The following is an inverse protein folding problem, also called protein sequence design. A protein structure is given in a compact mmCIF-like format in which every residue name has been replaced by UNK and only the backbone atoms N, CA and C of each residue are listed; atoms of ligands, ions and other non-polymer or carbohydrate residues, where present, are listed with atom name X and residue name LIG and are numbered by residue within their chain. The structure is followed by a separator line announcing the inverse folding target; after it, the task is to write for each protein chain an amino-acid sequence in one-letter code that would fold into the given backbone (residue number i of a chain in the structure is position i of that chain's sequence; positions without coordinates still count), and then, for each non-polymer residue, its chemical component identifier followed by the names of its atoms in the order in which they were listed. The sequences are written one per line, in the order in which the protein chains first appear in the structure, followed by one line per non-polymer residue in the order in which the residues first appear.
data_IF_205732572650
#
_entry.id   IF_205732572650
#
_cell.length_a   1.000
_cell.length_b   1.000
_cell.length_c   1.000
_cell.angle_alpha   90.00
_cell.angle_beta   90.00
_cell.angle_gamma   90.00
#
_symmetry.space_group_name_H-M   'P 1'
#
loop_
_entity.id
_entity.type
_entity.pdbx_description
1 polymer ?
#
# COMPACT_ATOMS: atom_id res chain seq x y z
N UNK A 1 34.30 41.99 -6.69
CA UNK A 1 33.10 42.06 -6.66
C UNK A 1 32.05 40.80 -6.53
N UNK A 2 31.90 40.48 -5.64
CA UNK A 2 30.83 39.56 -5.66
C UNK A 2 29.61 40.17 -5.17
N UNK A 3 28.86 40.02 -6.38
CA UNK A 3 27.23 40.36 -6.35
C UNK A 3 26.66 39.13 -5.91
N UNK A 4 26.53 39.04 -4.56
CA UNK A 4 25.72 38.35 -4.07
C UNK A 4 24.10 39.14 -4.19
N UNK A 5 23.37 38.22 -4.73
CA UNK A 5 22.20 38.35 -4.55
C UNK A 5 21.14 38.20 -3.17
N UNK A 6 20.86 39.44 -2.74
CA UNK A 6 20.29 39.25 -1.50
C UNK A 6 19.30 38.13 -1.24
N UNK A 7 19.45 38.14 0.09
CA UNK A 7 18.82 36.83 0.48
C UNK A 7 17.72 37.16 0.51
N UNK A 8 16.34 36.80 0.26
CA UNK A 8 14.83 36.66 -0.22
C UNK A 8 14.34 37.06 1.23
N UNK A 9 13.27 38.03 1.13
CA UNK A 9 12.81 38.23 2.15
C UNK A 9 11.52 37.55 2.53
N UNK A 10 11.34 36.79 3.36
CA UNK A 10 9.90 36.34 3.56
C UNK A 10 9.42 36.46 5.10
N UNK A 11 7.85 36.96 4.71
CA UNK A 11 7.08 36.79 5.86
C UNK A 11 6.03 35.82 5.78
N UNK A 12 6.20 36.00 7.60
CA UNK A 12 5.57 34.93 7.85
C UNK A 12 3.88 35.64 8.11
N UNK A 13 2.57 34.83 7.83
CA UNK A 13 1.87 35.30 7.26
C UNK A 13 0.27 34.03 8.06
N UNK A 14 -0.81 34.57 8.48
CA UNK A 14 -1.58 33.71 9.10
C UNK A 14 -3.44 34.15 8.44
N UNK A 15 -3.88 33.21 7.84
CA UNK A 15 -5.46 33.38 7.49
C UNK A 15 -5.86 32.93 8.49
N UNK A 16 -6.86 34.26 9.44
CA UNK A 16 -7.57 33.80 10.42
C UNK A 16 -7.22 32.49 11.39
N UNK A 17 -7.64 32.31 11.91
CA UNK A 17 -7.17 31.02 12.71
C UNK A 17 -6.53 29.65 12.17
N UNK A 18 -6.20 29.79 10.64
CA UNK A 18 -5.66 29.04 10.22
C UNK A 18 -3.84 28.29 10.50
N UNK A 19 -3.08 27.70 9.62
CA UNK A 19 -1.74 27.58 9.86
C UNK A 19 -1.13 28.76 9.18
N UNK A 20 0.27 28.94 10.27
CA UNK A 20 1.05 30.06 9.41
C UNK A 20 1.76 29.63 7.88
N UNK A 21 2.03 30.23 6.96
CA UNK A 21 3.23 30.27 6.17
C UNK A 21 3.42 31.31 5.69
N UNK A 22 4.69 31.31 5.31
CA UNK A 22 5.37 32.11 4.86
C UNK A 22 5.59 32.33 3.03
N UNK A 23 5.34 34.18 2.87
CA UNK A 23 5.05 34.72 1.85
C UNK A 23 5.76 35.75 1.63
N UNK A 24 6.34 35.60 -0.07
CA UNK A 24 6.80 36.76 -0.88
C UNK A 24 6.33 37.36 -1.85
N UNK A 25 6.09 38.96 -1.60
CA UNK A 25 5.33 39.51 -2.48
C UNK A 25 6.94 40.31 -3.68
N UNK A 26 6.32 39.82 -5.11
CA UNK A 26 7.04 39.89 -6.03
C UNK A 26 7.24 41.56 -6.83
N UNK A 27 8.05 42.67 -6.13
CA UNK A 27 7.88 44.44 -6.33
C UNK A 27 8.40 43.95 -7.91
N UNK A 28 7.42 44.08 -8.87
CA UNK A 28 8.11 43.94 -10.19
C UNK A 28 6.52 44.36 -11.18
N UNK A 29 7.30 44.44 -12.51
CA UNK A 29 6.36 44.73 -13.78
C UNK A 29 4.97 43.67 -13.83
N UNK A 30 5.34 42.62 -13.24
CA UNK A 30 4.35 41.60 -12.82
C UNK A 30 4.26 41.22 -11.68
N UNK A 31 3.46 41.92 -10.37
CA UNK A 31 3.01 41.15 -8.87
C UNK A 31 2.72 39.76 -9.57
N UNK A 32 3.61 38.96 -8.50
CA UNK A 32 3.75 37.50 -8.32
C UNK A 32 3.82 37.31 -6.46
N UNK A 33 3.00 36.20 -6.25
CA UNK A 33 2.65 36.11 -4.90
C UNK A 33 3.49 34.84 -4.73
N UNK A 34 4.63 34.30 -3.66
CA UNK A 34 4.99 33.27 -3.38
C UNK A 34 4.70 33.00 -2.04
N UNK A 35 4.39 31.56 -1.85
CA UNK A 35 4.45 30.69 -0.93
C UNK A 35 5.38 29.95 -0.18
N UNK A 36 5.59 29.71 0.90
CA UNK A 36 6.53 28.44 1.23
C UNK A 36 5.85 27.96 2.41
N UNK A 37 5.81 26.50 2.31
CA UNK A 37 5.08 25.74 3.11
C UNK A 37 6.00 24.89 3.72
N UNK A 38 6.39 24.55 5.14
CA UNK A 38 7.42 23.89 5.82
C UNK A 38 6.28 22.04 6.19
N UNK A 39 6.86 21.36 5.77
CA UNK A 39 6.39 19.85 5.97
C UNK A 39 7.26 19.16 6.49
N UNK A 40 6.07 18.51 7.92
CA UNK A 40 6.92 17.92 8.84
C UNK A 40 6.92 16.63 7.96
N UNK A 41 7.61 15.69 7.58
CA UNK A 41 8.37 14.04 7.42
C UNK A 41 8.28 13.54 8.55
N UNK A 42 7.09 12.91 9.21
CA UNK A 42 7.43 11.48 10.26
C UNK A 42 7.76 10.17 9.63
N UNK A 43 8.08 9.42 9.92
CA UNK A 43 8.77 7.92 9.63
C UNK A 43 7.44 7.69 10.05
N UNK A 44 6.73 6.80 9.64
CA UNK A 44 5.72 5.74 9.63
C UNK A 44 6.84 4.18 10.72
N UNK A 45 5.84 4.30 12.20
CA UNK A 45 6.60 3.56 12.74
C UNK A 45 5.45 2.39 13.43
N UNK A 46 5.53 1.03 12.85
CA UNK A 46 4.08 0.33 13.20
C UNK A 46 4.46 0.33 14.71
N UNK A 47 3.43 -0.30 15.93
CA UNK A 47 3.33 -0.80 16.55
C UNK A 47 3.70 -1.66 16.93
N UNK A 48 3.79 -2.96 17.94
CA UNK A 48 5.00 -3.75 18.45
C UNK A 48 3.68 -4.90 17.98
N UNK A 49 2.45 -4.76 18.38
CA UNK A 49 1.27 -5.62 18.36
C UNK A 49 0.11 -5.61 16.70
N UNK A 50 1.18 -4.80 15.82
CA UNK A 50 0.97 -4.36 14.33
C UNK A 50 1.69 -5.44 13.67
N UNK A 51 2.98 -6.28 14.38
CA UNK A 51 4.31 -6.78 14.23
C UNK A 51 3.83 -8.37 13.80
N UNK A 52 2.76 -8.48 14.68
CA UNK A 52 2.53 -9.91 14.89
C UNK A 52 1.32 -10.34 13.81
N UNK A 53 2.07 -11.60 12.55
CA UNK A 53 1.68 -11.62 11.46
C UNK A 53 -0.09 -12.48 11.86
N UNK A 54 -0.79 -11.92 11.53
CA UNK A 54 -2.21 -12.58 11.84
C UNK A 54 -2.23 -14.10 11.41
N UNK A 55 -2.68 -14.73 12.94
CA UNK A 55 -2.73 -16.16 12.20
C UNK A 55 -3.60 -16.73 11.41
N UNK A 56 -4.53 -16.21 11.34
CA UNK A 56 -5.37 -15.82 10.14
C UNK A 56 -4.68 -16.59 7.93
N UNK A 57 -3.85 -16.11 8.58
CA UNK A 57 -3.05 -15.96 6.72
C UNK A 57 -2.30 -17.53 7.22
N UNK A 58 -1.89 -17.97 7.94
CA UNK A 58 -1.52 -19.59 8.09
C UNK A 58 -2.44 -20.20 7.92
N UNK A 59 -3.58 -20.14 8.69
CA UNK A 59 -4.54 -20.91 8.32
C UNK A 59 -5.62 -21.37 6.85
N UNK A 60 -5.09 -19.92 6.05
CA UNK A 60 -5.72 -19.79 5.06
C UNK A 60 -4.57 -20.75 3.75
N UNK A 61 -3.38 -20.84 4.18
CA UNK A 61 -2.53 -21.41 3.38
C UNK A 61 -2.73 -23.26 3.37
N UNK A 62 -2.86 -23.54 4.69
CA UNK A 62 -2.94 -24.50 5.09
C UNK A 62 -4.47 -25.53 4.62
N UNK A 63 -5.55 -24.58 4.80
CA UNK A 63 -6.72 -24.88 4.27
C UNK A 63 -6.29 -25.43 3.32
N UNK A 64 -5.99 -24.16 2.08
CA UNK A 64 -6.31 -24.01 0.49
C UNK A 64 -5.12 -25.32 -0.29
N UNK A 65 -4.40 -25.92 0.67
CA UNK A 65 -3.53 -27.20 0.26
C UNK A 65 -4.19 -28.57 -0.02
N UNK A 66 -5.25 -28.42 1.35
CA UNK A 66 -5.98 -29.78 2.19
C UNK A 66 -7.24 -29.96 0.82
N UNK A 67 -7.59 -28.73 0.58
CA UNK A 67 -9.15 -28.16 -0.68
C UNK A 67 -8.68 -28.93 -1.76
N UNK A 68 -7.44 -28.05 -2.34
CA UNK A 68 -6.70 -28.60 -3.82
C UNK A 68 -6.11 -30.38 -3.65
N UNK A 69 -5.71 -30.86 -3.01
CA UNK A 69 -5.53 -32.36 -2.57
C UNK A 69 -6.60 -33.23 -2.35
N UNK A 70 -7.70 -32.60 -2.12
CA UNK A 70 -9.05 -33.31 -1.65
C UNK A 70 -9.60 -33.03 -3.14
N UNK A 71 -9.49 -31.91 -3.97
CA UNK A 71 -10.36 -31.90 -5.29
C UNK A 71 -9.47 -32.93 -6.26
N UNK A 72 -8.23 -32.59 -6.36
CA UNK A 72 -7.28 -33.64 -7.23
C UNK A 72 -7.83 -35.24 -7.04
N UNK A 73 -7.85 -36.02 -6.06
CA UNK A 73 -8.47 -36.90 -5.41
C UNK A 73 -9.74 -36.96 -6.00
N UNK A 74 -10.58 -36.66 -5.64
CA UNK A 74 -12.14 -36.70 -6.08
C UNK A 74 -11.66 -36.48 -7.77
N UNK A 75 -11.25 -35.49 -8.35
CA UNK A 75 -11.19 -36.10 -9.82
C UNK A 75 -10.59 -37.19 -10.54
N UNK A 76 -9.61 -37.55 -9.88
CA UNK A 76 -8.71 -39.06 -10.22
C UNK A 76 -9.67 -39.88 -10.03
N UNK A 77 -10.78 -39.70 -8.85
CA UNK A 77 -11.42 -41.15 -8.42
C UNK A 77 -12.90 -41.32 -9.58
N UNK A 78 -13.12 -40.43 -10.29
CA UNK A 78 -13.96 -39.73 -11.18
C UNK A 78 -13.59 -40.23 -12.45
N UNK A 79 -12.49 -39.87 -12.96
CA UNK A 79 -11.73 -39.43 -14.24
C UNK A 79 -11.95 -40.83 -14.35
N UNK A 80 -11.03 -41.70 -13.76
CA UNK A 80 -9.75 -43.04 -13.86
C UNK A 80 -10.47 -44.09 -13.22
N UNK A 81 -10.93 -43.99 -11.79
CA UNK A 81 -11.31 -45.34 -10.82
C UNK A 81 -12.60 -45.55 -11.38
N UNK A 82 -13.69 -44.84 -11.38
CA UNK A 82 -14.53 -45.19 -11.65
C UNK A 82 -14.91 -45.44 -12.94
N UNK A 83 -14.91 -45.06 -14.17
CA UNK A 83 -14.65 -45.51 -15.67
C UNK A 83 -13.72 -46.79 -15.78
N UNK A 84 -12.89 -47.23 -14.94
CA UNK A 84 -12.07 -48.76 -14.68
C UNK A 84 -12.79 -49.57 -13.86
N UNK A 85 -13.50 -49.06 -13.13
CA UNK A 85 -14.36 -50.15 -11.99
C UNK A 85 -15.55 -50.68 -12.60
N UNK A 86 -16.06 -49.35 -14.11
CA UNK A 86 -17.17 -50.06 -14.41
C UNK A 86 -16.65 -50.76 -15.95
N UNK A 87 -15.90 -50.47 -16.58
CA UNK A 87 -15.61 -51.76 -17.73
C UNK A 87 -15.50 -52.83 -17.22
N UNK A 88 -13.86 -52.78 -16.06
CA UNK A 88 -13.62 -54.37 -15.86
C UNK A 88 -14.64 -54.77 -15.10
N UNK A 89 -15.37 -53.98 -13.92
CA UNK A 89 -16.44 -55.00 -13.05
C UNK A 89 -17.35 -55.40 -13.73
N UNK A 90 -17.84 -55.13 -15.07
CA UNK A 90 -18.74 -55.51 -16.24
C UNK A 90 -18.27 -56.41 -16.80
N UNK A 91 -16.61 -56.85 -16.56
CA UNK A 91 -16.42 -57.64 -17.72
C UNK A 91 -16.17 -59.45 -16.83
N UNK A 92 -17.12 -59.45 -15.48
CA UNK A 92 -17.36 -60.52 -15.33
C UNK A 92 -18.73 -61.11 -15.14
#
# INVERSE_FOLDING_TARGET
MTIGVPEPQWILDQTGSGSLFWRRDSMGKNPRVKFRYEVEVKEFQRAAHELEESEWCHQIESSSMLTMGMTCLFCITITVILPWYILIGNNY
#
